data_IF_100061017144
#
_entry.id   IF_100061017144
#
_cell.length_a   1.000
_cell.length_b   1.000
_cell.length_c   1.000
_cell.angle_alpha   90.00
_cell.angle_beta   90.00
_cell.angle_gamma   90.00
#
_symmetry.space_group_name_H-M   'P 1'
#
loop_
_entity.id
_entity.type
_entity.pdbx_description
1 polymer ?
#
# COMPACT_ATOMS: atom_id res chain seq x y z
N UNK A 1 -14.37 -53.77 48.35
CA UNK A 1 -15.38 -52.69 48.33
C UNK A 1 -15.36 -52.07 46.94
N UNK A 2 -16.40 -51.05 46.72
CA UNK A 2 -16.81 -50.13 45.99
C UNK A 2 -16.17 -50.14 44.19
N UNK A 3 -17.05 -50.75 43.13
CA UNK A 3 -18.07 -49.77 42.43
C UNK A 3 -17.54 -49.28 41.26
N UNK A 4 -18.02 -49.70 40.02
CA UNK A 4 -17.77 -49.30 38.51
C UNK A 4 -18.19 -47.96 37.86
N UNK A 5 -17.13 -47.78 37.04
CA UNK A 5 -16.70 -46.60 36.35
C UNK A 5 -16.66 -46.71 35.10
N UNK A 6 -17.79 -46.71 34.36
CA UNK A 6 -18.03 -47.14 32.76
C UNK A 6 -17.83 -45.37 32.49
N UNK A 7 -17.18 -45.03 31.74
CA UNK A 7 -16.29 -43.87 30.99
C UNK A 7 -16.15 -44.20 29.38
N UNK A 8 -17.54 -44.02 28.76
CA UNK A 8 -18.03 -43.23 27.91
C UNK A 8 -17.47 -43.01 26.32
N UNK A 9 -16.66 -44.09 25.62
CA UNK A 9 -16.63 -43.41 24.34
C UNK A 9 -17.69 -42.59 23.48
N UNK A 10 -17.55 -40.68 24.26
CA UNK A 10 -18.00 -40.14 23.45
C UNK A 10 -17.49 -39.11 22.49
N UNK A 11 -17.38 -38.76 21.29
CA UNK A 11 -17.28 -37.43 21.07
C UNK A 11 -15.52 -37.41 20.21
N UNK A 12 -15.23 -37.86 19.11
CA UNK A 12 -14.32 -37.69 18.43
C UNK A 12 -14.64 -36.62 17.19
N UNK A 13 -15.73 -36.14 16.88
CA UNK A 13 -16.23 -35.41 16.08
C UNK A 13 -16.30 -33.73 16.82
N UNK A 14 -15.63 -32.81 16.12
CA UNK A 14 -16.18 -31.55 16.17
C UNK A 14 -15.06 -30.83 17.09
N UNK A 15 -13.57 -30.95 16.21
CA UNK A 15 -13.12 -29.45 16.29
C UNK A 15 -12.40 -29.31 15.00
N UNK A 16 -13.26 -28.95 13.54
CA UNK A 16 -13.21 -28.40 12.29
C UNK A 16 -12.32 -27.24 13.29
N UNK A 17 -11.36 -26.52 13.57
CA UNK A 17 -10.93 -25.23 14.31
C UNK A 17 -11.42 -24.13 12.70
N UNK A 18 -11.91 -22.99 12.74
CA UNK A 18 -11.67 -22.36 11.80
C UNK A 18 -10.00 -22.04 12.04
N UNK A 19 -9.14 -22.32 11.69
CA UNK A 19 -7.48 -21.91 10.76
C UNK A 19 -7.94 -20.01 10.90
N UNK A 20 -7.58 -19.27 10.99
CA UNK A 20 -7.58 -17.77 10.50
C UNK A 20 -6.49 -18.26 9.78
N UNK A 21 -7.23 -17.69 8.40
CA UNK A 21 -5.91 -17.85 7.47
C UNK A 21 -4.41 -17.14 7.54
N UNK A 22 -3.74 -17.16 8.49
CA UNK A 22 -3.13 -16.19 8.66
C UNK A 22 -1.96 -16.09 7.22
N UNK A 23 -2.58 -14.75 6.54
CA UNK A 23 -1.74 -14.18 5.34
C UNK A 23 -0.20 -14.21 6.26
N UNK A 24 0.37 -15.37 5.37
CA UNK A 24 1.99 -14.76 5.61
C UNK A 24 2.17 -13.67 4.95
N UNK A 25 2.75 -12.30 5.28
CA UNK A 25 3.32 -11.50 4.03
C UNK A 25 4.65 -12.32 3.27
N UNK A 26 4.48 -12.16 2.47
CA UNK A 26 5.30 -12.54 1.61
C UNK A 26 7.27 -12.06 2.14
N UNK A 27 7.81 -12.93 1.76
CA UNK A 27 9.25 -11.77 1.39
C UNK A 27 9.84 -11.28 0.62
N UNK A 28 8.88 -10.86 -0.18
CA UNK A 28 8.65 -9.68 -1.14
C UNK A 28 8.40 -8.09 -0.27
N UNK A 29 7.33 -8.91 0.61
CA UNK A 29 6.52 -7.63 0.94
C UNK A 29 7.26 -7.26 2.24
N UNK A 30 8.02 -8.09 2.92
CA UNK A 30 8.89 -7.37 4.15
C UNK A 30 10.05 -6.92 3.63
N UNK A 31 10.81 -7.21 2.70
CA UNK A 31 11.87 -6.82 1.91
C UNK A 31 11.70 -5.26 1.70
N UNK A 32 10.11 -4.56 0.91
CA UNK A 32 10.15 -3.16 1.48
C UNK A 32 11.02 -2.26 2.24
N UNK A 33 10.91 -3.06 4.16
CA UNK A 33 11.11 -2.00 4.83
C UNK A 33 13.04 -2.07 4.57
N UNK A 34 13.73 -3.08 4.11
CA UNK A 34 15.14 -2.96 3.22
C UNK A 34 15.41 -2.03 2.06
N UNK A 35 14.80 -2.04 1.24
CA UNK A 35 14.53 -1.57 -0.15
C UNK A 35 13.88 -0.19 -0.47
N UNK A 36 13.25 0.27 0.46
CA UNK A 36 12.33 1.60 0.02
C UNK A 36 13.47 3.03 0.67
N UNK A 37 14.02 2.47 1.46
CA UNK A 37 15.21 3.75 1.89
C UNK A 37 16.23 3.55 0.93
N UNK A 38 16.69 2.92 0.60
CA UNK A 38 17.73 2.64 -0.55
C UNK A 38 16.78 3.32 -2.23
N UNK A 39 15.72 3.42 -2.57
CA UNK A 39 15.08 3.61 -3.64
C UNK A 39 15.38 2.61 -4.45
N UNK A 40 14.85 1.36 -3.89
CA UNK A 40 14.23 -0.07 -4.64
C UNK A 40 15.72 -0.20 -5.52
N UNK A 41 16.99 0.04 -5.14
CA UNK A 41 18.37 -0.68 -6.73
C UNK A 41 17.86 -1.77 -7.16
N UNK A 42 19.30 -2.60 -7.68
CA UNK A 42 19.40 -3.85 -7.90
C UNK A 42 19.04 -5.06 -6.92
N UNK A 43 18.52 -6.03 -7.14
CA UNK A 43 18.30 -6.83 -6.37
C UNK A 43 16.83 -6.37 -5.42
N UNK A 44 16.09 -5.50 -6.07
CA UNK A 44 15.21 -4.96 -5.08
C UNK A 44 13.42 -4.68 -5.85
N UNK A 45 13.56 -5.51 -7.08
CA UNK A 45 12.48 -5.58 -8.35
C UNK A 45 10.90 -6.76 -7.24
N UNK A 46 10.93 -6.93 -6.90
CA UNK A 46 10.46 -7.78 -5.95
C UNK A 46 9.67 -7.17 -5.23
N UNK A 47 10.44 -6.63 -4.26
CA UNK A 47 10.01 -5.66 -3.18
C UNK A 47 9.45 -4.67 -3.70
N UNK A 48 9.80 -3.67 -4.81
CA UNK A 48 9.49 -2.42 -5.20
C UNK A 48 7.92 -3.24 -5.89
N UNK A 49 7.41 -4.16 -6.99
CA UNK A 49 6.61 -4.80 -7.16
C UNK A 49 5.22 -4.90 -5.79
N UNK A 50 5.92 -5.63 -4.91
CA UNK A 50 5.36 -5.67 -3.84
C UNK A 50 4.21 -4.41 -3.30
N UNK A 51 5.36 -3.41 -3.01
CA UNK A 51 5.07 -1.92 -2.97
C UNK A 51 4.23 -1.66 -3.76
N UNK A 52 4.02 -1.62 -5.22
CA UNK A 52 3.28 -1.21 -5.84
C UNK A 52 2.16 -1.25 -5.92
N UNK A 53 2.02 -2.81 -5.70
CA UNK A 53 0.81 -3.68 -5.28
C UNK A 53 0.15 -3.15 -3.97
N UNK A 54 0.85 -2.95 -2.66
CA UNK A 54 0.36 -2.42 -1.77
C UNK A 54 -0.30 -1.42 -2.02
N UNK A 55 0.20 -0.43 -2.67
CA UNK A 55 -0.56 1.56 -2.86
C UNK A 55 -1.63 1.08 -3.64
N UNK A 56 -1.65 -0.03 -4.35
CA UNK A 56 -2.37 0.21 -5.71
C UNK A 56 -3.96 -0.79 -4.54
N UNK A 57 -3.96 -1.13 -3.93
CA UNK A 57 -4.76 -1.72 -2.94
C UNK A 57 -5.25 -0.61 -1.97
N UNK A 58 -4.49 0.46 -1.89
CA UNK A 58 -4.40 1.57 -0.49
C UNK A 58 -4.09 0.80 0.49
N UNK A 59 -3.04 0.43 0.35
CA UNK A 59 -2.57 -0.57 1.55
C UNK A 59 -1.84 0.50 1.94
N UNK A 60 -1.55 0.38 3.18
CA UNK A 60 -0.11 0.92 3.66
C UNK A 60 1.30 0.58 3.13
N UNK A 61 2.14 1.27 2.64
CA UNK A 61 3.52 1.15 1.84
C UNK A 61 4.26 0.28 2.39
N UNK A 62 4.48 0.08 3.38
CA UNK A 62 5.15 -1.08 4.38
C UNK A 62 3.85 -1.89 5.12
N UNK A 63 4.47 -3.35 5.14
CA UNK A 63 3.65 -3.93 5.94
C UNK A 63 3.56 -3.79 7.55
N UNK A 64 2.92 -4.51 8.26
CA UNK A 64 3.29 -4.84 9.63
C UNK A 64 4.57 -4.87 9.68
N UNK A 65 5.14 -4.25 11.19
CA UNK A 65 6.73 -4.89 11.06
C UNK A 65 6.57 -6.15 11.88
N UNK A 66 5.85 -6.20 12.82
CA UNK A 66 5.48 -7.77 13.65
C UNK A 66 5.29 -8.87 12.53
N UNK A 67 5.00 -8.19 11.26
CA UNK A 67 4.80 -9.43 10.08
C UNK A 67 6.14 -9.97 9.49
N UNK A 68 7.14 -9.05 9.78
CA UNK A 68 8.46 -8.87 9.05
C UNK A 68 9.61 -9.33 9.58
N UNK A 69 9.78 -8.77 10.86
CA UNK A 69 10.39 -9.20 12.61
C UNK A 69 10.03 -10.06 13.02
N UNK A 70 11.43 -11.22 13.30
CA UNK A 70 11.30 -12.10 14.66
C UNK A 70 11.63 -11.36 15.81
N UNK A 71 11.64 -10.13 16.35
CA UNK A 71 12.37 -9.30 17.24
C UNK A 71 11.17 -9.11 17.72
N UNK A 72 10.80 -9.17 19.14
CA UNK A 72 9.52 -9.54 19.94
C UNK A 72 9.54 -7.50 20.37
N UNK A 73 10.62 -6.95 20.14
CA UNK A 73 10.59 -5.30 20.43
C UNK A 73 9.92 -4.66 19.40
N UNK A 74 8.47 -4.50 19.97
CA UNK A 74 7.63 -4.18 18.78
C UNK A 74 7.45 -2.70 17.85
N UNK A 75 8.76 -2.37 17.91
CA UNK A 75 8.75 -0.75 16.64
C UNK A 75 9.87 -1.35 15.95
N UNK A 76 8.94 -1.01 14.42
CA UNK A 76 9.91 -0.41 13.25
C UNK A 76 10.88 0.51 13.58
N UNK A 77 12.05 0.15 12.06
CA UNK A 77 13.47 1.10 12.50
C UNK A 77 13.17 2.26 12.11
N UNK A 78 12.15 2.76 11.44
CA UNK A 78 11.67 3.96 11.29
C UNK A 78 10.04 3.83 10.89
N UNK A 79 9.84 5.56 11.29
CA UNK A 79 8.94 6.49 10.94
C UNK A 79 8.41 6.14 9.86
N UNK A 80 7.21 6.17 8.64
CA UNK A 80 7.24 6.91 7.47
C UNK A 80 5.83 8.27 7.41
N UNK A 81 6.10 9.02 6.68
CA UNK A 81 4.82 10.25 5.85
C UNK A 81 4.74 9.59 4.80
N UNK A 82 3.30 9.85 4.66
CA UNK A 82 2.84 10.20 2.81
C UNK A 82 2.14 10.99 2.86
N UNK A 83 2.92 11.62 1.76
CA UNK A 83 2.73 12.51 1.07
C UNK A 83 2.22 12.98 -0.79
N UNK A 84 1.49 13.70 -1.42
CA UNK A 84 0.90 13.58 -2.38
C UNK A 84 1.28 15.10 -2.97
N UNK A 85 1.22 14.96 -3.88
CA UNK A 85 1.86 16.41 -4.82
C UNK A 85 1.49 15.49 -6.70
N UNK A 86 0.55 16.62 -6.93
CA UNK A 86 -0.57 16.50 -8.00
C UNK A 86 -0.31 17.45 -9.12
N UNK A 87 -0.28 17.26 -10.09
CA UNK A 87 -0.61 17.39 -11.79
C UNK A 87 -1.30 17.57 -12.43
N UNK A 88 -2.16 18.83 -12.29
CA UNK A 88 -3.12 18.99 -13.21
C UNK A 88 -3.23 19.74 -14.57
N UNK A 89 -3.34 19.03 -15.77
CA UNK A 89 -3.35 19.90 -17.21
C UNK A 89 -4.91 19.83 -17.35
N UNK A 90 -5.00 21.09 -17.54
CA UNK A 90 -6.67 21.85 -17.88
C UNK A 90 -6.52 21.86 -19.18
N UNK A 91 -7.36 21.54 -20.38
CA UNK A 91 -7.81 21.78 -21.20
C UNK A 91 -7.96 22.77 -22.34
N UNK A 92 -9.04 23.42 -21.38
CA UNK A 92 -10.01 24.50 -21.73
C UNK A 92 -9.37 25.71 -21.81
N UNK A 93 -8.44 26.09 -20.75
CA UNK A 93 -7.64 26.93 -20.34
C UNK A 93 -6.06 26.43 -20.77
N UNK A 94 -5.39 25.72 -21.12
CA UNK A 94 -3.85 24.92 -20.97
C UNK A 94 -3.64 25.23 -19.86
N UNK A 95 -3.96 25.59 -18.11
CA UNK A 95 -3.49 25.67 -17.02
C UNK A 95 -2.94 24.41 -16.46
N UNK A 96 -2.00 24.86 -15.80
CA UNK A 96 -1.43 23.50 -15.31
C UNK A 96 -1.74 24.04 -13.43
N UNK A 97 -2.33 22.98 -12.91
CA UNK A 97 -2.34 23.20 -11.37
C UNK A 97 -1.48 22.65 -10.79
N UNK A 98 -0.57 22.80 -9.78
CA UNK A 98 -0.30 21.92 -8.84
C UNK A 98 -0.53 21.80 -7.50
N UNK A 99 -0.83 20.95 -6.33
CA UNK A 99 -1.81 21.12 -5.38
C UNK A 99 -1.20 19.86 -4.72
N UNK A 100 -1.03 20.41 -3.59
CA UNK A 100 -0.45 19.07 -2.07
C UNK A 100 -1.64 18.19 -1.27
N UNK A 101 -1.13 17.19 -0.73
CA UNK A 101 -2.04 16.75 -0.17
C UNK A 101 -3.70 16.30 -0.22
N UNK A 102 -4.11 15.87 -1.76
CA UNK A 102 -5.03 15.04 -2.38
C UNK A 102 -4.70 14.37 -3.50
N UNK A 103 -4.72 13.23 -3.38
CA UNK A 103 -4.15 12.14 -4.44
C UNK A 103 -5.08 12.29 -5.69
N UNK A 104 -4.70 12.55 -7.33
CA UNK A 104 -5.90 12.19 -8.47
C UNK A 104 -6.90 11.51 -8.03
N UNK A 105 -8.29 11.50 -9.33
CA UNK A 105 -8.59 10.15 -8.62
C UNK A 105 -8.12 9.03 -9.72
N UNK A 106 -9.30 7.87 -9.69
CA UNK A 106 -8.47 6.80 -9.59
C UNK A 106 -8.22 6.67 -11.32
N UNK A 107 -8.62 7.57 -11.83
CA UNK A 107 -8.76 7.73 -13.67
C UNK A 107 -7.78 8.41 -13.82
N UNK A 108 -7.31 9.38 -13.06
CA UNK A 108 -6.43 10.06 -13.77
C UNK A 108 -6.99 11.39 -14.35
N UNK A 109 -8.16 11.12 -15.00
CA UNK A 109 -9.56 12.12 -15.20
C UNK A 109 -10.07 13.71 -14.26
N UNK A 110 -9.97 14.88 -14.48
CA UNK A 110 -10.86 15.07 -14.25
C UNK A 110 -12.18 16.01 -14.68
N UNK A 111 -12.83 15.73 -14.29
CA UNK A 111 -14.24 16.00 -15.11
C UNK A 111 -15.30 17.07 -14.56
N UNK A 112 -15.69 17.67 -15.71
CA UNK A 112 -16.36 18.75 -15.20
C UNK A 112 -18.32 18.66 -15.52
N UNK A 113 -19.02 19.60 -15.42
CA UNK A 113 -20.55 19.52 -15.38
C UNK A 113 -21.45 18.11 -14.45
N UNK A 114 -22.45 18.90 -14.66
CA UNK A 114 -23.52 18.28 -14.02
C UNK A 114 -24.03 16.81 -14.34
N UNK A 115 -24.58 15.78 -13.87
CA UNK A 115 -25.05 14.51 -13.73
C UNK A 115 -25.14 14.10 -15.10
N UNK A 116 -25.43 14.80 -16.17
CA UNK A 116 -26.34 14.71 -17.30
C UNK A 116 -25.08 14.67 -18.39
N UNK A 117 -24.23 15.82 -17.98
CA UNK A 117 -22.85 15.96 -18.79
C UNK A 117 -21.33 15.83 -18.83
N UNK A 118 -21.42 15.19 -17.75
CA UNK A 118 -19.78 14.76 -17.55
C UNK A 118 -18.68 14.85 -18.73
N UNK A 119 -17.71 15.86 -18.80
CA UNK A 119 -16.57 15.88 -19.47
C UNK A 119 -15.65 15.65 -18.99
N UNK A 120 -14.08 15.29 -19.94
CA UNK A 120 -13.05 15.63 -19.12
C UNK A 120 -12.33 17.24 -19.33
N UNK A 121 -11.79 17.31 -18.38
CA UNK A 121 -11.66 18.91 -17.80
C UNK A 121 -10.16 18.54 -17.99
N UNK A 122 -9.38 17.93 -17.32
CA UNK A 122 -8.16 17.59 -17.31
C UNK A 122 -7.41 15.93 -17.48
N UNK A 123 -6.23 16.41 -17.27
CA UNK A 123 -5.41 15.05 -16.33
C UNK A 123 -4.80 15.66 -15.38
N UNK A 124 -4.65 14.28 -14.54
CA UNK A 124 -3.88 14.51 -13.43
C UNK A 124 -3.39 13.72 -13.13
N UNK A 125 -1.69 13.80 -12.84
CA UNK A 125 -0.85 12.85 -12.62
C UNK A 125 -0.65 13.15 -11.09
N UNK A 126 0.07 12.28 -9.99
CA UNK A 126 0.04 12.42 -8.85
C UNK A 126 1.65 11.95 -8.40
N UNK A 127 2.47 12.46 -7.89
CA UNK A 127 3.89 11.36 -7.06
C UNK A 127 3.37 11.92 -6.09
N UNK A 128 3.62 10.27 -5.28
CA UNK A 128 3.66 9.95 -4.04
C UNK A 128 4.94 10.17 -3.15
N UNK A 129 4.52 11.09 -2.42
CA UNK A 129 6.07 11.53 -1.92
C UNK A 129 6.06 10.45 -0.12
N UNK A 130 7.18 9.95 -0.42
CA UNK A 130 7.40 8.90 0.57
C UNK A 130 8.26 9.45 1.61
N UNK A 131 8.46 10.32 2.91
CA UNK A 131 9.53 10.78 4.12
C UNK A 131 9.44 9.82 5.04
N UNK A 132 10.77 8.83 4.91
CA UNK A 132 10.82 8.05 6.00
C UNK A 132 12.08 8.36 6.95
N UNK A 133 12.10 8.26 8.20
CA UNK A 133 12.50 8.98 9.50
C UNK A 133 13.66 8.04 10.20
N UNK A 134 14.63 7.71 10.29
CA UNK A 134 15.27 6.66 10.88
C UNK A 134 15.06 7.01 12.51
N UNK A 135 14.56 5.68 12.77
CA UNK A 135 14.64 6.19 14.89
C UNK A 135 16.20 6.15 15.20
N UNK A 136 17.27 5.40 14.82
CA UNK A 136 18.72 5.46 15.28
C UNK A 136 19.47 6.48 15.64
N UNK A 137 19.45 7.65 14.28
CA UNK A 137 20.32 8.88 13.84
C UNK A 137 19.49 9.57 13.87
N UNK A 138 18.02 9.70 13.29
CA UNK A 138 17.29 10.85 12.63
C UNK A 138 17.78 11.07 11.29
N UNK A 139 18.21 10.12 10.63
CA UNK A 139 18.45 10.69 9.18
C UNK A 139 16.70 10.49 8.63
N UNK A 140 16.62 11.39 7.59
CA UNK A 140 15.65 11.22 6.74
C UNK A 140 15.99 10.98 5.03
N UNK A 141 15.07 10.13 4.48
CA UNK A 141 15.37 9.47 3.17
C UNK A 141 13.84 9.87 2.79
N UNK A 142 13.79 10.39 1.11
CA UNK A 142 12.85 10.48 0.94
C UNK A 142 12.74 9.96 -0.42
N UNK A 143 11.56 9.07 -0.89
CA UNK A 143 11.13 8.00 -1.99
C UNK A 143 10.06 8.60 -2.63
N UNK A 144 10.60 8.82 -3.88
CA UNK A 144 8.99 9.43 -4.98
C UNK A 144 8.53 8.58 -5.82
N UNK A 145 7.51 8.25 -5.71
CA UNK A 145 6.46 7.60 -6.93
C UNK A 145 5.70 7.82 -7.34
N UNK A 146 5.98 7.96 -8.84
CA UNK A 146 4.96 8.21 -9.88
C UNK A 146 3.64 7.61 -10.05
N UNK A 147 3.11 8.18 -9.35
CA UNK A 147 1.63 6.71 -9.53
C UNK A 147 0.59 8.15 -10.95
N UNK A 148 0.10 6.74 -11.81
CA UNK A 148 -0.74 7.53 -12.42
C UNK A 148 -0.43 8.51 -13.58
N UNK A 149 -0.41 7.93 -15.03
CA UNK A 149 -0.72 8.85 -15.91
C UNK A 149 -1.51 7.92 -16.70
N UNK A 150 -2.40 7.36 -17.11
CA UNK A 150 -2.52 7.05 -18.47
C UNK A 150 -2.72 8.22 -18.96
N UNK A 151 -1.98 8.06 -20.49
CA UNK A 151 -2.75 8.98 -21.33
C UNK A 151 -3.87 8.49 -22.04
N UNK A 152 -4.74 9.50 -22.57
CA UNK A 152 -5.82 9.83 -22.94
C UNK A 152 -5.81 8.57 -24.14
N UNK A 153 -5.06 8.14 -24.80
CA UNK A 153 -4.71 6.76 -25.44
C UNK A 153 -4.99 5.23 -24.83
N UNK A 154 -4.57 5.39 -23.64
CA UNK A 154 -4.97 4.06 -22.85
C UNK A 154 -5.98 4.09 -21.90
N UNK A 155 -7.42 4.46 -22.17
CA UNK A 155 -8.31 4.75 -21.53
C UNK A 155 -9.46 4.05 -22.20
N UNK A 156 -9.47 3.47 -23.13
CA UNK A 156 -10.50 1.98 -23.99
C UNK A 156 -9.85 1.06 -24.08
N UNK A 157 -10.74 0.15 -24.01
CA UNK A 157 -11.00 -1.15 -23.20
C UNK A 157 -12.07 -1.29 -22.26
#
# INVERSE_FOLDING_TARGET
>A
MKRLMVVSFISLMGYIGFMPCSQAVSEDECAIWLCLPAGFGEGCSGAHHAFEKRLSKGKSPLPSWHSCSEDDDEQAPYTFDRAFKTYTKFYRNNKTVINSGRPCPRSGLVHFGDKSYLGVEGICSVVELFEMKMKDDGSTYQHEEFRQGKPLSQTKG
#
